data_IF_114912455829
#
_entry.id   IF_114912455829
#
_cell.length_a   1.000
_cell.length_b   1.000
_cell.length_c   1.000
_cell.angle_alpha   90.00
_cell.angle_beta   90.00
_cell.angle_gamma   90.00
#
_symmetry.space_group_name_H-M   'P 1'
#
loop_
_entity.id
_entity.type
_entity.pdbx_description
1 polymer ?
#
# COMPACT_ATOMS: atom_id res chain seq x y z
N UNK A 1 -1.29 21.63 -27.19
CA UNK A 1 -2.05 21.72 -26.28
C UNK A 1 -3.41 21.10 -27.08
N UNK A 2 -2.79 19.99 -27.91
CA UNK A 2 -3.78 19.43 -29.08
C UNK A 2 -2.88 18.34 -29.21
N UNK A 3 -2.45 17.61 -28.46
CA UNK A 3 -2.25 15.80 -28.83
C UNK A 3 -2.61 14.99 -27.65
N UNK A 4 -3.16 15.13 -26.81
CA UNK A 4 -3.81 14.14 -25.98
C UNK A 4 -5.41 14.29 -26.64
N UNK A 5 -6.06 14.41 -27.52
CA UNK A 5 -7.27 14.16 -27.70
C UNK A 5 -7.68 12.96 -28.75
N UNK A 6 -6.43 12.28 -29.21
CA UNK A 6 -6.27 12.06 -30.71
C UNK A 6 -6.26 10.08 -30.32
N UNK A 7 -5.29 9.44 -28.56
CA UNK A 7 -5.73 8.48 -28.64
C UNK A 7 -6.89 8.13 -28.05
N UNK A 8 -7.87 8.66 -27.67
CA UNK A 8 -9.39 8.04 -26.85
C UNK A 8 -10.07 7.68 -27.60
N UNK A 9 -10.02 7.94 -29.16
CA UNK A 9 -11.24 7.74 -29.94
C UNK A 9 -11.21 5.98 -30.76
N UNK A 10 -10.27 5.40 -30.73
CA UNK A 10 -10.21 4.52 -31.54
C UNK A 10 -10.57 2.84 -31.01
N UNK A 11 -11.40 2.95 -29.65
CA UNK A 11 -11.47 1.20 -29.20
C UNK A 11 -13.07 1.32 -28.65
N UNK A 12 -13.38 1.08 -30.02
CA UNK A 12 -15.14 0.86 -29.95
C UNK A 12 -15.35 -0.37 -30.69
N UNK A 13 -15.18 -1.62 -30.48
CA UNK A 13 -15.30 -2.76 -31.38
C UNK A 13 -16.20 -3.65 -29.67
N UNK A 14 -17.19 -4.36 -29.84
CA UNK A 14 -18.03 -5.00 -29.24
C UNK A 14 -16.82 -6.59 -28.80
N UNK A 15 -16.06 -6.43 -29.45
CA UNK A 15 -14.93 -7.78 -29.26
C UNK A 15 -13.63 -7.61 -29.03
N UNK A 16 -13.13 -6.12 -28.97
CA UNK A 16 -12.20 -5.87 -28.44
C UNK A 16 -11.72 -5.87 -27.12
N UNK A 17 -12.94 -5.47 -26.20
CA UNK A 17 -12.83 -5.77 -24.64
C UNK A 17 -12.37 -6.69 -23.95
N UNK A 18 -12.65 -8.14 -24.36
CA UNK A 18 -11.79 -9.54 -23.90
C UNK A 18 -10.44 -9.90 -24.29
N UNK A 19 -9.81 -9.36 -25.72
CA UNK A 19 -8.66 -8.96 -25.73
C UNK A 19 -7.67 -8.19 -24.87
N UNK A 20 -8.37 -6.88 -24.88
CA UNK A 20 -7.85 -5.78 -24.18
C UNK A 20 -7.87 -6.37 -22.47
N UNK A 21 -8.80 -6.81 -21.98
CA UNK A 21 -8.71 -7.63 -20.57
C UNK A 21 -7.98 -8.70 -20.99
N UNK A 22 -7.59 -9.77 -21.81
CA UNK A 22 -6.37 -10.84 -21.93
C UNK A 22 -4.95 -10.10 -21.65
N UNK A 23 -4.73 -9.00 -22.56
CA UNK A 23 -3.23 -8.01 -22.20
C UNK A 23 -3.29 -7.61 -21.33
N UNK A 24 -4.22 -7.16 -20.29
CA UNK A 24 -4.10 -6.28 -18.85
C UNK A 24 -3.78 -7.61 -18.43
N UNK A 25 -4.31 -8.70 -18.34
CA UNK A 25 -4.06 -9.94 -17.32
C UNK A 25 -3.22 -11.14 -17.59
N UNK A 26 -1.81 -10.72 -18.71
CA UNK A 26 -0.86 -10.95 -19.36
C UNK A 26 0.26 -11.18 -18.20
N UNK A 27 0.20 -12.61 -18.22
CA UNK A 27 1.50 -12.92 -16.92
C UNK A 27 2.83 -12.89 -17.79
N UNK A 28 2.60 -13.85 -18.59
CA UNK A 28 3.96 -14.22 -19.61
C UNK A 28 3.62 -13.78 -21.23
N UNK A 29 4.59 -12.67 -21.24
CA UNK A 29 4.76 -12.48 -22.68
C UNK A 29 5.93 -13.13 -23.31
N UNK A 30 6.00 -13.84 -24.67
CA UNK A 30 6.80 -14.38 -24.92
C UNK A 30 7.23 -13.54 -27.10
N UNK A 31 8.53 -13.29 -26.53
CA UNK A 31 9.12 -12.56 -27.73
C UNK A 31 9.35 -13.58 -28.80
N UNK A 32 8.73 -13.15 -30.08
CA UNK A 32 8.51 -14.33 -31.52
C UNK A 32 9.51 -13.70 -32.35
N UNK A 33 10.57 -14.84 -32.61
CA UNK A 33 11.94 -14.24 -33.63
C UNK A 33 11.21 -13.80 -34.70
N UNK A 34 11.24 -12.55 -35.23
CA UNK A 34 10.52 -12.42 -36.52
C UNK A 34 11.71 -11.74 -37.41
N UNK A 35 11.64 -11.73 -38.80
CA UNK A 35 12.84 -11.48 -40.08
C UNK A 35 12.34 -10.18 -40.53
N UNK A 36 11.34 -9.41 -39.45
CA UNK A 36 10.49 -8.01 -40.01
C UNK A 36 11.64 -6.88 -38.79
N UNK A 37 12.79 -6.93 -38.86
CA UNK A 37 13.63 -5.73 -38.12
C UNK A 37 13.44 -4.80 -38.11
N UNK A 38 12.49 -3.92 -39.40
CA UNK A 38 12.43 -2.41 -39.82
C UNK A 38 11.06 -2.18 -38.99
N UNK A 39 9.71 -3.27 -39.21
CA UNK A 39 8.55 -2.61 -38.83
C UNK A 39 8.63 -3.00 -37.85
N UNK A 40 8.70 -4.38 -37.41
CA UNK A 40 7.95 -5.16 -36.32
C UNK A 40 9.76 -5.59 -35.22
N UNK A 41 10.84 -5.39 -34.95
CA UNK A 41 11.84 -5.67 -34.51
C UNK A 41 11.65 -6.57 -33.16
N UNK A 42 10.28 -5.99 -31.94
CA UNK A 42 9.71 -7.06 -31.20
C UNK A 42 9.05 -7.25 -31.44
N UNK A 43 8.07 -8.47 -31.79
CA UNK A 43 7.09 -9.05 -31.81
C UNK A 43 6.60 -10.32 -30.77
N UNK A 44 5.41 -10.01 -29.92
CA UNK A 44 5.47 -9.93 -28.86
C UNK A 44 3.79 -11.35 -28.56
N UNK A 45 3.53 -11.89 -28.38
CA UNK A 45 2.60 -12.42 -27.82
C UNK A 45 2.38 -12.84 -26.16
N UNK A 46 1.19 -13.28 -26.04
CA UNK A 46 0.56 -13.70 -24.45
C UNK A 46 0.75 -15.15 -24.84
N UNK A 47 1.73 -15.64 -23.72
CA UNK A 47 1.41 -16.79 -24.11
C UNK A 47 0.41 -17.85 -22.51
N UNK A 48 0.64 -17.06 -21.32
CA UNK A 48 -0.25 -16.99 -20.14
C UNK A 48 -0.90 -15.78 -19.74
N UNK A 49 -2.09 -16.13 -19.40
CA UNK A 49 -3.21 -14.76 -19.12
C UNK A 49 -3.75 -15.60 -17.26
N UNK A 50 -4.15 -14.60 -16.72
CA UNK A 50 -5.02 -14.82 -15.32
C UNK A 50 -6.56 -15.27 -16.31
N UNK A 51 -7.01 -16.66 -15.64
CA UNK A 51 -8.64 -16.57 -16.02
C UNK A 51 -9.46 -16.12 -14.86
N UNK A 52 -10.51 -15.91 -15.74
CA UNK A 52 -11.74 -15.33 -14.69
C UNK A 52 -11.71 -14.22 -14.28
N UNK A 53 -12.92 -13.73 -13.92
CA UNK A 53 -13.46 -12.53 -12.99
C UNK A 53 -14.32 -13.48 -11.89
N UNK A 54 -14.00 -12.89 -10.79
CA UNK A 54 -15.30 -13.18 -9.89
C UNK A 54 -16.60 -12.20 -10.64
N UNK A 55 -17.54 -12.98 -9.40
CA UNK A 55 -19.23 -11.69 -9.59
C UNK A 55 -18.53 -10.50 -9.08
N UNK A 56 -19.43 -9.39 -9.76
CA UNK A 56 -19.01 -7.98 -9.69
C UNK A 56 -19.48 -7.59 -7.98
N UNK A 57 -20.24 -8.61 -6.86
CA UNK A 57 -20.58 -8.83 -5.59
C UNK A 57 -19.19 -8.90 -4.88
N UNK A 58 -18.29 -9.53 -5.42
CA UNK A 58 -17.03 -9.97 -4.45
C UNK A 58 -16.16 -8.70 -4.58
N UNK A 59 -16.20 -7.93 -5.22
CA UNK A 59 -14.95 -6.83 -5.34
C UNK A 59 -15.87 -5.85 -4.70
N UNK A 60 -17.18 -5.71 -4.58
CA UNK A 60 -18.08 -4.62 -3.77
C UNK A 60 -17.75 -5.53 -2.51
N UNK A 61 -17.58 -6.14 -1.84
CA UNK A 61 -17.10 -6.73 -0.72
C UNK A 61 -15.20 -6.14 -0.11
N UNK A 62 -14.85 -6.44 -1.31
CA UNK A 62 -13.51 -5.96 -1.17
C UNK A 62 -13.51 -4.57 -1.42
N UNK A 63 -13.93 -3.68 -1.96
CA UNK A 63 -14.25 -1.98 -1.61
C UNK A 63 -14.70 -2.14 -0.43
N UNK A 64 -15.81 -2.49 0.26
CA UNK A 64 -16.34 -1.88 1.71
C UNK A 64 -15.58 -2.85 2.49
N UNK A 65 -14.79 -3.68 2.73
CA UNK A 65 -13.84 -4.06 3.18
C UNK A 65 -12.12 -2.80 3.36
N UNK A 66 -11.94 -2.96 2.36
CA UNK A 66 -11.01 -1.92 2.38
C UNK A 66 -11.30 -0.29 2.81
N UNK A 67 -12.72 -0.04 2.71
CA UNK A 67 -13.12 1.17 3.21
C UNK A 67 -13.49 0.82 4.58
N UNK A 68 -13.79 -0.05 5.18
CA UNK A 68 -13.33 -0.46 6.65
C UNK A 68 -12.37 -0.65 7.34
N UNK A 69 -11.57 -0.70 6.79
CA UNK A 69 -10.07 -1.00 7.40
C UNK A 69 -9.47 0.19 7.23
N UNK A 70 -10.06 1.27 6.37
CA UNK A 70 -9.52 2.92 6.62
C UNK A 70 -10.42 3.52 7.17
N UNK A 71 -12.06 3.24 7.75
CA UNK A 71 -12.19 4.07 8.63
C UNK A 71 -12.05 3.39 9.95
N UNK A 72 -11.62 1.97 9.80
CA UNK A 72 -11.51 1.60 11.86
C UNK A 72 -10.13 2.05 12.26
N UNK A 73 -9.25 2.19 11.30
CA UNK A 73 -7.39 3.09 11.31
C UNK A 73 -8.06 4.41 11.74
N UNK A 74 -8.93 5.71 11.12
CA UNK A 74 -9.02 6.71 11.34
C UNK A 74 -9.73 7.17 12.41
N UNK A 75 -10.56 6.04 13.02
CA UNK A 75 -11.91 5.99 14.17
C UNK A 75 -10.96 6.10 15.28
N UNK A 76 -9.46 4.75 15.17
CA UNK A 76 -9.18 4.81 16.49
C UNK A 76 -7.93 5.64 16.87
N UNK A 77 -7.58 6.12 15.72
CA UNK A 77 -6.48 7.48 15.74
C UNK A 77 -6.85 8.65 16.24
N UNK A 78 -8.25 8.69 15.46
CA UNK A 78 -8.90 9.84 16.42
C UNK A 78 -9.64 9.77 17.87
N UNK A 79 -10.23 8.63 18.23
CA UNK A 79 -10.25 8.22 19.47
C UNK A 79 -9.01 8.29 20.50
N UNK A 80 -7.92 7.65 19.96
CA UNK A 80 -6.41 7.95 20.76
C UNK A 80 -5.96 9.84 20.75
N UNK A 81 -6.39 10.26 19.99
CA UNK A 81 -6.31 12.00 20.38
C UNK A 81 -7.42 12.10 21.79
N UNK A 82 -8.86 11.86 21.57
CA UNK A 82 -9.56 12.44 22.49
C UNK A 82 -9.33 12.28 23.35
N UNK A 83 -9.14 10.45 23.98
CA UNK A 83 -9.14 10.56 25.62
C UNK A 83 -7.64 10.02 25.51
N UNK A 84 -7.11 11.26 26.66
CA UNK A 84 -6.45 11.01 27.41
C UNK A 84 -6.15 9.71 28.51
N UNK A 85 -5.85 8.48 27.79
CA UNK A 85 -5.51 7.59 29.17
C UNK A 85 -6.20 6.72 29.00
N UNK A 86 -7.26 6.13 28.78
CA UNK A 86 -7.85 5.16 29.01
C UNK A 86 -7.61 3.64 28.48
N UNK A 87 -6.42 3.07 29.14
CA UNK A 87 -5.87 2.12 28.83
C UNK A 87 -6.66 0.46 28.69
N UNK A 88 -8.54 0.53 28.97
CA UNK A 88 -9.04 -0.59 28.90
C UNK A 88 -9.58 -0.89 27.67
N UNK A 89 -9.77 0.07 26.80
CA UNK A 89 -10.54 0.39 25.42
C UNK A 89 -9.25 -0.52 24.30
N UNK A 90 -8.41 -1.18 24.93
CA UNK A 90 -7.41 -1.29 23.87
C UNK A 90 -6.87 -2.75 23.12
N UNK A 91 -7.41 -3.56 24.33
CA UNK A 91 -7.48 -5.23 23.72
C UNK A 91 -8.17 -5.73 22.34
N UNK A 92 -9.60 -4.85 22.46
CA UNK A 92 -10.45 -5.85 21.01
C UNK A 92 -10.15 -4.26 19.93
N UNK A 93 -9.31 -3.55 19.71
CA UNK A 93 -9.17 -2.25 18.88
C UNK A 93 -8.37 -2.83 17.81
N UNK A 94 -7.09 -3.60 18.12
CA UNK A 94 -6.82 -4.43 17.22
C UNK A 94 -7.04 -5.62 16.28
N UNK A 95 -8.06 -6.42 16.49
CA UNK A 95 -8.45 -7.16 15.51
C UNK A 95 -9.56 -6.72 14.85
N UNK A 96 -9.77 -5.33 15.30
CA UNK A 96 -10.72 -4.51 13.61
C UNK A 96 -9.74 -3.52 13.44
N UNK A 97 -8.65 -3.26 13.63
CA UNK A 97 -7.33 -2.66 12.81
C UNK A 97 -6.76 -3.32 11.48
N UNK A 98 -6.46 -3.12 10.10
CA UNK A 98 -6.21 -4.03 8.97
C UNK A 98 -4.66 -4.88 9.10
N UNK A 99 -3.96 -4.45 10.11
CA UNK A 99 -2.91 -5.26 10.57
C UNK A 99 -3.01 -5.93 11.56
N UNK A 100 -4.39 -6.06 12.00
CA UNK A 100 -4.44 -7.50 13.51
C UNK A 100 -4.62 -8.64 12.25
N UNK A 101 -4.56 -9.76 13.75
CA UNK A 101 -4.52 -11.10 13.00
C UNK A 101 -5.72 -11.47 12.13
N UNK A 102 -6.85 -10.95 12.32
CA UNK A 102 -8.12 -11.48 12.03
C UNK A 102 -8.33 -10.79 10.05
N UNK A 103 -7.72 -9.19 10.14
CA UNK A 103 -8.00 -8.76 9.04
C UNK A 103 -7.11 -8.74 8.27
N UNK A 104 -5.17 -9.10 8.51
CA UNK A 104 -4.06 -9.34 8.08
C UNK A 104 -4.94 -10.38 6.79
N UNK A 105 -5.05 -11.56 7.36
CA UNK A 105 -4.92 -12.76 6.40
C UNK A 105 -6.21 -12.42 5.39
N UNK A 106 -7.34 -11.64 5.75
CA UNK A 106 -8.06 -11.03 5.00
C UNK A 106 -7.98 -10.33 3.71
N UNK A 107 -6.85 -9.24 4.19
CA UNK A 107 -6.06 -8.12 3.29
C UNK A 107 -5.08 -9.04 1.87
N UNK A 108 -4.59 -10.38 2.84
CA UNK A 108 -3.56 -10.93 1.77
C UNK A 108 -4.43 -11.85 1.31
N UNK A 109 -5.83 -12.28 1.21
CA UNK A 109 -6.69 -13.10 0.13
C UNK A 109 -7.25 -12.01 -0.41
N UNK A 110 -7.70 -10.62 -0.06
CA UNK A 110 -7.60 -9.96 -1.04
C UNK A 110 -6.40 -9.68 -1.98
N UNK A 111 -5.28 -9.50 -1.77
CA UNK A 111 -4.19 -9.24 -2.67
C UNK A 111 -4.31 -10.40 -3.51
N UNK A 112 -4.14 -11.09 -2.82
CA UNK A 112 -3.52 -12.97 -3.79
C UNK A 112 -5.00 -13.22 -4.84
N UNK A 113 -5.68 -12.81 -4.53
CA UNK A 113 -6.68 -13.03 -5.70
C UNK A 113 -6.99 -11.78 -6.05
N UNK A 114 -6.31 -10.63 -6.15
CA UNK A 114 -6.58 -9.79 -7.03
C UNK A 114 -6.75 -9.61 -8.38
N UNK A 115 -5.99 -10.21 -9.20
CA UNK A 115 -5.91 -10.33 -10.49
C UNK A 115 -7.81 -10.62 -11.16
N UNK A 116 -8.40 -11.17 -10.12
CA UNK A 116 -9.85 -11.64 -10.57
C UNK A 116 -10.48 -10.46 -9.85
N UNK A 117 -10.40 -9.53 -9.72
CA UNK A 117 -11.28 -8.38 -8.50
C UNK A 117 -11.48 -7.17 -9.63
N UNK A 118 -11.73 -7.22 -11.11
CA UNK A 118 -11.50 -6.28 -11.60
C UNK A 118 -13.44 -5.46 -11.97
N UNK A 119 -14.40 -5.51 -11.34
CA UNK A 119 -15.25 -5.22 -11.53
C UNK A 119 -15.78 -3.87 -10.88
N UNK A 120 -15.50 -3.40 -9.42
CA UNK A 120 -15.95 -2.75 -9.01
C UNK A 120 -14.89 -1.84 -7.60
N UNK A 121 -13.55 -2.65 -7.47
CA UNK A 121 -12.77 -2.04 -7.06
C UNK A 121 -10.96 -2.45 -7.75
N UNK A 122 -10.68 -1.86 -9.14
CA UNK A 122 -9.75 -2.35 -9.68
C UNK A 122 -8.49 -2.30 -8.66
N UNK A 123 -8.43 -3.61 -8.28
CA UNK A 123 -6.72 -3.99 -7.25
C UNK A 123 -5.49 -3.63 -7.87
N UNK A 124 -5.48 -3.64 -8.90
CA UNK A 124 -4.36 -3.10 -10.03
C UNK A 124 -4.28 -1.67 -9.68
N UNK A 125 -4.72 -0.73 -9.33
CA UNK A 125 -4.89 0.48 -9.15
C UNK A 125 -5.27 1.28 -7.87
N UNK A 126 -5.97 0.02 -7.27
CA UNK A 126 -6.48 0.63 -5.80
C UNK A 126 -5.73 0.15 -4.68
N UNK A 127 -4.66 -0.89 -5.17
CA UNK A 127 -4.00 -2.11 -4.33
C UNK A 127 -2.82 -1.40 -3.51
N UNK A 128 -2.08 -0.14 -3.83
CA UNK A 128 -1.21 0.33 -3.39
C UNK A 128 -1.85 1.14 -1.96
N UNK A 129 -3.43 1.65 -2.93
CA UNK A 129 -3.95 2.46 -1.65
C UNK A 129 -3.81 1.23 -0.02
N UNK A 130 -4.65 0.51 -0.25
CA UNK A 130 -5.03 -1.25 0.53
C UNK A 130 -3.61 -1.20 1.17
N UNK A 131 -2.57 -1.22 0.18
CA UNK A 131 -1.12 -1.89 1.33
C UNK A 131 -0.15 -0.29 2.08
N UNK A 132 -0.43 1.07 1.70
CA UNK A 132 -0.68 1.74 2.50
C UNK A 132 -0.91 1.84 3.56
N UNK A 133 -2.62 1.59 3.82
CA UNK A 133 -3.12 1.58 5.26
C UNK A 133 -2.42 0.23 5.80
N UNK A 134 -2.52 -0.27 5.59
CA UNK A 134 -2.01 -1.98 6.14
C UNK A 134 -0.68 -1.58 6.99
N UNK A 135 -0.04 -1.03 6.08
CA UNK A 135 1.66 -0.48 6.77
C UNK A 135 1.63 0.53 7.68
N UNK A 136 0.78 1.76 7.26
CA UNK A 136 0.20 2.74 8.34
C UNK A 136 -0.22 2.36 9.80
N UNK A 137 -1.23 1.50 9.67
CA UNK A 137 -1.67 1.19 11.06
C UNK A 137 -0.74 -0.38 11.58
N UNK A 138 0.09 -0.71 10.80
CA UNK A 138 1.23 -1.76 11.68
C UNK A 138 2.41 -0.91 12.14
N UNK A 139 2.28 0.61 11.81
CA UNK A 139 3.33 1.38 12.80
C UNK A 139 2.61 2.24 13.46
N UNK A 140 1.29 2.05 13.73
CA UNK A 140 0.41 3.27 14.59
C UNK A 140 0.28 2.45 15.47
N UNK A 141 -0.70 1.40 15.36
CA UNK A 141 -0.75 0.22 16.75
C UNK A 141 0.03 -0.14 16.81
N UNK A 142 0.37 -0.78 18.48
CA UNK A 142 1.57 -1.61 18.41
C UNK A 142 0.99 -3.14 18.75
N UNK A 143 1.56 -4.17 18.92
CA UNK A 143 0.83 -5.54 19.75
C UNK A 143 0.46 -5.20 21.49
N UNK A 144 -0.46 -5.48 21.43
CA UNK A 144 -0.28 -5.61 23.58
C UNK A 144 -0.74 -7.33 23.38
N UNK A 145 0.17 -7.61 23.72
CA UNK A 145 -0.07 -9.39 23.74
C UNK A 145 1.10 -9.56 25.29
N UNK A 146 -0.01 -10.19 26.55
CA UNK A 146 0.94 -10.83 27.73
C UNK A 146 1.35 -11.84 27.60
N UNK A 147 2.99 -11.00 27.82
CA UNK A 147 3.93 -12.16 27.44
C UNK A 147 4.81 -11.92 26.12
N UNK A 148 6.10 -12.05 26.11
CA UNK A 148 7.31 -11.32 25.33
C UNK A 148 7.54 -12.57 24.02
N UNK A 149 7.16 -13.60 24.19
CA UNK A 149 7.20 -14.59 22.78
C UNK A 149 5.76 -14.87 22.81
N UNK A 150 4.43 -14.32 22.62
CA UNK A 150 3.66 -13.58 22.05
C UNK A 150 3.10 -12.52 21.22
N UNK A 151 3.83 -11.90 22.13
CA UNK A 151 4.24 -10.19 21.47
C UNK A 151 5.05 -10.45 20.21
N UNK A 152 6.11 -11.20 20.46
CA UNK A 152 7.16 -11.61 19.20
C UNK A 152 6.88 -12.03 18.25
N UNK A 153 5.49 -12.97 18.52
CA UNK A 153 5.08 -14.23 17.24
C UNK A 153 4.23 -13.35 16.55
N UNK A 154 3.46 -12.34 17.04
CA UNK A 154 2.28 -11.62 16.52
C UNK A 154 2.86 -10.82 15.42
N UNK A 155 4.42 -10.12 16.12
CA UNK A 155 4.84 -9.08 15.28
C UNK A 155 5.74 -9.75 14.12
N UNK A 156 6.05 -10.45 13.89
CA UNK A 156 6.89 -11.50 12.89
C UNK A 156 5.78 -11.87 12.09
N UNK A 157 4.20 -12.43 12.87
CA UNK A 157 2.95 -12.32 12.03
C UNK A 157 2.78 -11.14 11.02
N UNK A 158 3.01 -10.12 11.03
CA UNK A 158 2.60 -8.52 10.59
C UNK A 158 3.74 -8.51 10.11
N UNK A 159 5.28 -8.69 10.15
CA UNK A 159 6.30 -8.84 9.51
C UNK A 159 6.35 -9.69 7.90
N UNK A 160 5.31 -10.63 8.56
CA UNK A 160 5.45 -11.71 7.30
C UNK A 160 4.85 -11.02 6.22
N UNK A 161 3.40 -10.93 6.85
CA UNK A 161 1.87 -10.33 6.19
C UNK A 161 2.17 -9.68 5.07
N UNK A 162 2.86 -8.41 5.70
CA UNK A 162 3.33 -6.84 4.94
C UNK A 162 4.01 -7.55 3.68
N UNK A 163 5.29 -8.30 4.01
CA UNK A 163 6.10 -9.38 3.15
C UNK A 163 5.15 -10.06 1.60
N UNK A 164 4.29 -10.71 2.66
CA UNK A 164 3.35 -11.27 1.57
C UNK A 164 2.29 -10.53 0.71
N UNK A 165 1.77 -9.44 0.95
CA UNK A 165 0.99 -8.39 1.05
C UNK A 165 1.78 -7.78 -0.37
N UNK A 166 3.01 -7.40 -0.21
CA UNK A 166 3.65 -6.67 -1.16
C UNK A 166 4.06 -7.41 -2.14
N UNK A 167 4.25 -8.56 -1.96
CA UNK A 167 4.52 -9.82 -3.27
C UNK A 167 3.57 -9.78 -4.00
N UNK A 168 2.07 -10.17 -3.28
CA UNK A 168 1.30 -10.75 -4.07
C UNK A 168 0.36 -8.68 -4.89
N UNK A 169 0.26 -7.67 -4.41
CA UNK A 169 0.21 -6.39 -4.79
C UNK A 169 1.18 -6.22 -5.82
N UNK A 170 2.31 -6.49 -5.93
CA UNK A 170 3.14 -6.68 -7.33
C UNK A 170 2.88 -7.66 -8.50
N UNK A 171 2.45 -9.00 -7.71
CA UNK A 171 1.97 -9.86 -8.88
C UNK A 171 0.69 -9.51 -9.66
N UNK A 172 -0.28 -8.27 -9.27
CA UNK A 172 -1.28 -8.10 -9.71
C UNK A 172 -0.66 -6.67 -10.46
N UNK A 173 0.00 -5.82 -9.91
CA UNK A 173 0.18 -4.53 -10.52
C UNK A 173 0.90 -4.71 -11.99
N UNK A 174 2.21 -5.32 -11.74
CA UNK A 174 3.12 -5.52 -12.83
C UNK A 174 2.50 -6.22 -14.17
N UNK A 175 1.49 -7.59 -14.22
CA UNK A 175 0.96 -7.93 -15.84
C UNK A 175 -0.12 -6.49 -15.80
N UNK A 176 -0.57 -5.88 -15.00
CA UNK A 176 -1.68 -4.62 -15.21
C UNK A 176 -0.96 -3.75 -16.15
N UNK A 177 -0.03 -3.07 -15.59
CA UNK A 177 0.91 -1.83 -15.96
C UNK A 177 1.72 -2.60 -17.39
N UNK A 178 2.50 -3.33 -17.42
CA UNK A 178 2.51 -3.84 -18.66
C UNK A 178 1.63 -4.39 -20.23
N UNK A 179 0.75 -5.06 -19.46
CA UNK A 179 -0.56 -4.75 -20.56
C UNK A 179 -0.83 -3.15 -21.23
N UNK A 180 -0.96 -2.24 -19.95
CA UNK A 180 -1.56 -1.01 -20.22
C UNK A 180 0.04 -0.08 -21.14
N UNK A 181 0.72 -0.42 -20.72
CA UNK A 181 1.99 0.28 -21.84
C UNK A 181 2.23 -0.71 -22.80
N UNK A 182 1.74 -2.17 -23.15
CA UNK A 182 2.06 -3.05 -24.30
C UNK A 182 0.47 -2.12 -25.06
N UNK A 183 -0.52 -1.91 -24.82
CA UNK A 183 -1.80 -1.58 -25.64
C UNK A 183 -1.39 -0.16 -25.93
N UNK A 184 -1.05 0.86 -25.29
CA UNK A 184 -0.82 2.30 -25.57
C UNK A 184 0.62 2.55 -26.66
N UNK A 185 1.59 1.71 -26.32
CA UNK A 185 2.96 1.82 -27.29
C UNK A 185 3.17 0.83 -28.53
N UNK A 186 2.22 0.00 -28.28
CA UNK A 186 2.29 -1.13 -29.79
C UNK A 186 1.38 -1.27 -31.02
N UNK A 187 1.54 -1.97 -31.92
CA UNK A 187 0.32 -1.99 -32.89
C UNK A 187 0.12 -3.19 -32.95
N UNK A 188 -1.09 -4.06 -33.23
CA UNK A 188 -1.29 -5.16 -33.29
C UNK A 188 -0.62 -5.25 -34.77
N UNK A 189 -0.24 -7.09 -34.82
CA UNK A 189 0.30 -7.51 -36.03
C UNK A 189 -0.76 -8.09 -36.83
N UNK A 190 -1.66 -8.62 -36.09
CA UNK A 190 -2.97 -9.17 -36.81
C UNK A 190 -2.91 -10.33 -37.51
N UNK A 191 -1.61 -11.19 -36.91
CA UNK A 191 -1.18 -13.29 -37.06
C UNK A 191 -1.60 -13.39 -36.23
N UNK A 192 -2.16 -13.07 -34.64
CA UNK A 192 -2.76 -13.59 -33.84
C UNK A 192 -3.56 -12.11 -33.04
N UNK A 193 -4.46 -12.69 -32.09
CA UNK A 193 -5.56 -11.61 -31.29
C UNK A 193 -4.69 -10.82 -30.35
N UNK A 194 -3.69 -11.75 -30.11
CA UNK A 194 -2.68 -10.71 -28.90
C UNK A 194 -1.68 -10.02 -29.40
N UNK A 195 -1.16 -10.49 -30.55
CA UNK A 195 0.20 -10.87 -31.14
C UNK A 195 0.35 -8.86 -31.54
N UNK A 196 1.54 -8.55 -30.63
CA UNK A 196 2.01 -7.26 -30.79
C UNK A 196 3.01 -6.33 -31.40
N UNK A 197 3.41 -6.01 -31.58
CA UNK A 197 4.66 -5.23 -32.59
C UNK A 197 5.03 -4.22 -31.80
N UNK A 198 6.25 -4.09 -31.42
CA UNK A 198 6.87 -2.73 -30.63
C UNK A 198 7.99 -2.14 -31.72
N UNK A 199 8.63 -1.40 -31.34
CA UNK A 199 9.75 -0.73 -32.07
C UNK A 199 10.80 -0.74 -30.78
N UNK A 200 10.46 -0.57 -29.88
CA UNK A 200 11.32 -0.65 -28.27
C UNK A 200 11.17 -2.07 -27.42
N UNK A 201 12.09 -2.68 -26.60
CA UNK A 201 11.95 -4.07 -25.84
C UNK A 201 10.49 -3.47 -24.97
N UNK A 202 9.82 -4.50 -24.77
CA UNK A 202 8.57 -4.25 -23.29
C UNK A 202 9.14 -4.46 -22.00
N UNK A 203 8.81 -3.06 -21.45
CA UNK A 203 9.40 -3.62 -19.74
C UNK A 203 9.12 -4.12 -18.78
N UNK A 204 9.28 -4.76 -18.29
CA UNK A 204 8.12 -5.43 -17.09
C UNK A 204 8.36 -4.38 -15.90
N UNK A 205 6.42 -4.07 -15.51
CA UNK A 205 6.16 -2.97 -15.05
C UNK A 205 5.69 -1.79 -15.64
N UNK A 206 5.73 -1.81 -17.10
CA UNK A 206 6.24 -1.12 -18.32
C UNK A 206 6.57 0.54 -17.32
N UNK A 207 6.78 1.51 -18.24
CA UNK A 207 7.06 2.92 -18.02
C UNK A 207 6.39 3.98 -17.48
N UNK A 208 5.42 3.77 -17.20
CA UNK A 208 4.50 4.88 -16.57
C UNK A 208 4.54 4.64 -15.25
N UNK A 209 4.42 4.12 -14.46
CA UNK A 209 4.50 3.44 -12.80
C UNK A 209 5.62 3.28 -12.13
N UNK A 210 6.78 3.64 -11.64
CA UNK A 210 7.83 3.48 -10.62
C UNK A 210 7.03 2.25 -9.48
N UNK A 211 5.91 2.75 -8.93
CA UNK A 211 5.52 1.70 -8.15
C UNK A 211 5.69 0.04 -7.60
N UNK A 212 6.80 -0.57 -6.62
CA UNK A 212 6.55 -1.61 -6.65
C UNK A 212 6.79 -1.99 -4.67
N UNK A 213 5.79 -2.88 -4.91
CA UNK A 213 4.51 -3.40 -3.45
C UNK A 213 6.25 -3.67 -2.30
N UNK A 214 6.81 -4.23 -2.95
CA UNK A 214 8.33 -4.44 -2.24
C UNK A 214 9.19 -2.92 -2.25
N UNK A 215 8.74 -2.57 -1.50
CA UNK A 215 9.80 -0.70 -1.90
C UNK A 215 10.69 -0.64 -0.63
N UNK A 216 10.75 0.76 -0.49
CA UNK A 216 12.05 1.29 0.27
C UNK A 216 10.99 1.36 2.05
N UNK A 217 9.66 1.72 1.41
CA UNK A 217 9.07 2.07 2.54
C UNK A 217 8.64 0.55 3.18
N UNK A 218 8.42 -0.20 2.48
CA UNK A 218 8.10 -2.02 3.20
C UNK A 218 9.59 -2.42 3.84
N UNK A 219 10.67 -1.77 3.36
CA UNK A 219 11.63 -2.24 4.50
C UNK A 219 12.04 -1.74 5.31
N UNK A 220 11.81 -0.06 5.41
CA UNK A 220 11.61 0.52 6.31
C UNK A 220 10.82 0.03 7.82
N UNK A 221 9.99 -0.11 7.34
CA UNK A 221 8.74 -0.40 7.99
C UNK A 221 8.94 -2.04 8.82
N UNK A 222 9.43 -2.68 8.36
CA UNK A 222 9.84 -4.30 8.72
C UNK A 222 11.38 -4.15 9.57
N UNK A 223 12.05 -3.02 9.32
CA UNK A 223 13.13 -2.67 10.26
C UNK A 223 12.12 -2.04 11.30
N UNK A 224 12.02 -1.59 11.54
CA UNK A 224 10.75 -0.83 12.64
C UNK A 224 10.40 -1.24 13.56
N UNK A 225 9.27 -2.98 12.98
CA UNK A 225 8.62 -3.77 13.45
C UNK A 225 9.82 -4.96 14.40
N UNK A 226 10.64 -5.30 13.54
CA UNK A 226 12.05 -5.80 13.70
C UNK A 226 12.64 -4.91 14.89
N UNK A 227 13.28 -4.03 14.93
CA UNK A 227 13.71 -2.73 16.11
C UNK A 227 12.83 -3.13 17.22
N UNK A 228 11.19 -2.87 17.75
CA UNK A 228 10.15 -3.02 18.48
C UNK A 228 10.37 -4.79 19.28
N UNK A 229 10.62 -5.51 18.12
CA UNK A 229 10.67 -6.63 18.91
C UNK A 229 12.17 -7.36 19.59
N UNK A 230 13.00 -6.78 19.29
CA UNK A 230 14.40 -6.83 19.73
C UNK A 230 14.38 -5.98 20.90
N UNK A 231 14.70 -4.67 20.68
CA UNK A 231 14.35 -3.63 21.98
C UNK A 231 13.30 -4.62 23.40
N UNK A 232 12.22 -5.42 22.85
CA UNK A 232 11.55 -5.95 24.11
C UNK A 232 11.90 -6.85 24.85
N UNK A 233 12.53 -7.94 23.58
CA UNK A 233 13.50 -9.23 24.23
C UNK A 233 14.72 -8.72 25.01
N UNK A 234 15.56 -7.97 24.36
CA UNK A 234 16.92 -7.95 24.84
C UNK A 234 16.78 -6.77 25.74
N UNK A 235 15.95 -6.19 26.56
CA UNK A 235 15.90 -4.70 27.34
C UNK A 235 16.43 -3.72 26.08
N UNK A 236 15.86 -2.17 27.13
CA UNK A 236 15.90 -1.22 26.34
C UNK A 236 16.96 -0.48 26.54
N UNK A 237 18.41 -0.58 26.04
CA UNK A 237 19.33 0.11 26.18
C UNK A 237 19.31 1.69 25.30
N UNK A 238 20.21 2.93 26.23
CA UNK A 238 19.72 3.88 25.20
C UNK A 238 20.20 3.86 23.62
N UNK A 239 21.02 3.03 23.28
CA UNK A 239 21.57 3.07 21.86
C UNK A 239 20.25 2.13 20.59
N UNK A 240 20.04 1.33 21.74
CA UNK A 240 18.56 0.46 21.44
C UNK A 240 17.05 1.41 21.10
N UNK A 241 16.71 2.20 22.60
CA UNK A 241 16.19 2.77 22.16
C UNK A 241 16.00 4.39 21.04
N UNK A 242 17.14 4.63 20.96
CA UNK A 242 17.66 5.65 19.97
C UNK A 242 17.25 4.54 18.67
N UNK A 243 18.04 3.40 17.98
CA UNK A 243 17.77 3.04 17.01
C UNK A 243 16.52 2.58 16.55
N UNK A 244 15.80 2.52 17.24
CA UNK A 244 14.02 2.15 17.25
C UNK A 244 13.09 3.04 16.98
N UNK A 245 13.62 4.43 17.57
CA UNK A 245 13.06 5.64 17.44
C UNK A 245 13.10 6.14 16.31
N UNK A 246 14.95 5.95 15.46
CA UNK A 246 15.13 6.58 14.35
C UNK A 246 14.21 6.00 13.02
N UNK A 247 14.22 4.23 13.37
CA UNK A 247 14.01 3.50 11.81
C UNK A 247 12.43 4.22 12.08
N UNK A 248 11.72 3.79 13.85
CA UNK A 248 9.87 4.76 13.58
C UNK A 248 9.77 5.96 12.52
N UNK A 249 10.99 6.65 13.18
CA UNK A 249 10.73 8.21 12.46
C UNK A 249 10.71 7.89 11.33
N UNK A 250 11.66 7.26 10.39
CA UNK A 250 12.05 7.48 9.18
C UNK A 250 11.46 6.36 8.73
N UNK A 251 10.43 5.36 8.70
CA UNK A 251 9.57 5.11 8.17
C UNK A 251 8.18 5.87 8.49
N UNK A 252 8.05 6.70 9.26
CA UNK A 252 6.39 7.69 8.99
C UNK A 252 7.01 8.12 7.50
N UNK A 253 8.37 9.06 7.59
CA UNK A 253 8.72 9.85 6.28
C UNK A 253 8.68 9.41 5.06
N UNK A 254 8.89 7.77 5.06
CA UNK A 254 8.83 7.65 3.99
C UNK A 254 7.44 6.77 3.64
N UNK A 255 6.39 6.66 4.75
CA UNK A 255 4.86 6.12 4.17
C UNK A 255 4.11 7.54 3.96
N UNK A 256 4.46 8.59 4.56
CA UNK A 256 4.12 10.13 4.41
C UNK A 256 4.71 10.28 2.55
N UNK A 257 6.14 10.29 2.07
CA UNK A 257 6.27 10.13 0.70
C UNK A 257 5.76 9.34 -0.16
N UNK A 258 5.37 8.33 0.46
CA UNK A 258 4.46 7.66 -0.80
C UNK A 258 3.36 7.62 -1.03
N UNK A 259 2.89 8.07 0.26
CA UNK A 259 0.98 8.88 0.16
C UNK A 259 0.78 9.73 -0.47
N UNK A 260 1.92 10.73 -0.51
CA UNK A 260 2.16 12.02 -1.17
C UNK A 260 2.06 11.95 -2.38
N UNK A 261 3.07 10.71 -3.27
CA UNK A 261 3.32 10.99 -4.28
C UNK A 261 2.11 9.69 -4.83
N UNK A 262 1.43 8.96 -4.81
CA UNK A 262 0.56 8.30 -5.11
C UNK A 262 -0.88 9.51 -5.08
N UNK A 263 -0.95 10.17 -4.28
CA UNK A 263 -2.02 11.30 -4.49
C UNK A 263 -1.53 12.47 -5.86
N UNK A 264 -0.06 12.43 -5.75
CA UNK A 264 -0.20 13.42 -6.88
C UNK A 264 -0.34 12.74 -8.31
N UNK A 265 0.35 11.31 -8.47
CA UNK A 265 -0.01 10.75 -9.31
C UNK A 265 -1.40 10.31 -9.71
N UNK A 266 -2.04 10.31 -9.09
CA UNK A 266 -3.34 10.12 -9.15
C UNK A 266 -3.81 11.75 -9.84
N UNK A 267 -3.84 12.91 -9.40
CA UNK A 267 -4.18 14.17 -9.81
C UNK A 267 -3.93 14.03 -11.07
N UNK A 268 -2.39 13.53 -11.37
CA UNK A 268 -1.97 14.30 -12.84
C UNK A 268 -2.80 12.67 -13.82
N UNK A 269 -2.78 12.09 -13.69
CA UNK A 269 -3.87 10.89 -14.51
C UNK A 269 -5.19 11.46 -14.72
N UNK A 270 -5.77 12.34 -13.71
CA UNK A 270 -7.24 12.86 -13.61
C UNK A 270 -8.37 12.21 -13.34
N UNK A 271 -7.90 10.83 -12.53
CA UNK A 271 -8.92 9.72 -12.29
C UNK A 271 -9.67 10.19 -10.96
N UNK A 272 -11.00 11.18 -10.94
CA UNK A 272 -11.43 12.07 -9.59
C UNK A 272 -11.30 10.59 -8.33
N UNK A 273 -11.63 9.48 -8.83
CA UNK A 273 -12.12 8.34 -8.20
C UNK A 273 -10.84 7.84 -6.92
N UNK A 274 -9.95 7.78 -8.13
CA UNK A 274 -8.46 7.32 -7.82
C UNK A 274 -7.95 8.64 -6.79
N UNK A 275 -8.04 9.77 -7.02
CA UNK A 275 -7.67 11.37 -6.58
C UNK A 275 -8.07 10.84 -4.90
N UNK A 276 -9.68 10.91 -4.73
CA UNK A 276 -10.26 10.34 -3.53
C UNK A 276 -9.59 9.58 -2.80
N UNK A 277 -9.64 8.10 -3.37
CA UNK A 277 -8.80 7.63 -2.52
C UNK A 277 -7.52 7.57 -1.90
N UNK A 278 -6.81 7.98 -2.51
CA UNK A 278 -5.26 8.49 -2.20
C UNK A 278 -5.10 9.59 -1.52
N UNK A 279 -6.12 10.17 -1.64
CA UNK A 279 -6.21 11.49 -0.65
C UNK A 279 -6.82 11.12 0.71
N UNK A 280 -7.24 10.19 0.90
CA UNK A 280 -8.13 9.68 2.12
C UNK A 280 -6.83 9.21 2.71
N UNK A 281 -5.70 8.10 2.07
CA UNK A 281 -5.16 7.51 2.91
C UNK A 281 -4.10 8.44 2.61
N UNK A 282 -3.39 9.40 2.16
CA UNK A 282 -2.79 10.39 2.74
C UNK A 282 -3.29 11.05 3.88
N UNK A 283 -4.28 11.79 4.30
CA UNK A 283 -5.04 11.81 5.44
C UNK A 283 -5.27 11.36 6.35
N UNK A 284 -4.94 9.85 6.35
CA UNK A 284 -4.96 9.05 7.60
C UNK A 284 -3.72 8.96 7.63
N UNK A 285 -2.48 8.54 7.32
CA UNK A 285 -1.33 8.87 7.43
C UNK A 285 -0.72 10.42 8.37
N UNK A 286 -1.47 11.27 7.66
CA UNK A 286 -1.19 12.53 8.25
C UNK A 286 -1.43 12.35 9.80
N UNK A 287 -2.67 12.19 9.77
CA UNK A 287 -3.60 11.84 11.26
C UNK A 287 -2.99 11.67 12.16
N UNK A 288 -2.57 9.96 11.15
CA UNK A 288 -1.49 8.99 12.37
C UNK A 288 -0.69 9.71 12.56
N UNK A 289 0.92 10.29 11.88
CA UNK A 289 1.88 11.30 12.22
C UNK A 289 1.46 12.31 13.17
N UNK A 290 0.17 13.18 13.12
CA UNK A 290 -0.46 14.17 13.91
C UNK A 290 -0.56 13.73 15.79
N UNK A 291 -1.23 12.31 15.42
CA UNK A 291 -1.53 11.92 16.97
C UNK A 291 -0.61 11.94 17.71
N UNK A 292 0.79 10.90 16.68
CA UNK A 292 2.27 10.85 17.19
C UNK A 292 2.67 11.85 17.66
N UNK A 293 3.12 13.11 17.12
CA UNK A 293 3.31 14.69 17.37
C UNK A 293 2.51 14.65 18.51
N UNK A 294 1.10 14.97 18.74
CA UNK A 294 0.25 15.39 19.90
C UNK A 294 0.80 14.88 21.36
N UNK A 295 0.76 13.58 21.29
CA UNK A 295 1.11 12.83 22.76
C UNK A 295 2.57 12.90 22.66
N UNK A 296 3.51 13.60 22.11
CA UNK A 296 4.80 13.81 22.30
C UNK A 296 4.84 14.92 22.92
N UNK A 297 4.16 15.87 22.13
CA UNK A 297 4.29 17.13 22.90
C UNK A 297 3.57 17.53 24.20
N UNK A 298 2.26 16.63 24.48
CA UNK A 298 1.41 16.31 25.69
C UNK A 298 2.39 15.60 26.49
N UNK A 299 3.34 14.95 26.54
CA UNK A 299 4.50 14.23 27.05
C UNK A 299 5.70 15.40 27.58
N UNK A 300 5.99 15.85 26.65
CA UNK A 300 7.33 17.07 27.14
C UNK A 300 6.33 18.21 27.97
N UNK A 301 5.17 19.21 28.07
CA UNK A 301 3.96 19.44 28.50
C UNK A 301 4.50 18.85 30.53
N UNK A 302 3.94 17.80 30.37
CA UNK A 302 4.05 16.81 31.91
C UNK A 302 5.46 16.76 32.50
N UNK A 303 6.37 16.82 31.59
CA UNK A 303 7.44 16.63 32.13
C UNK A 303 8.33 18.18 32.19
N UNK A 304 8.33 18.95 31.51
CA UNK A 304 8.13 20.79 31.97
C UNK A 304 8.09 20.84 33.32
N UNK A 305 6.61 20.79 33.38
CA UNK A 305 6.05 20.70 34.74
C UNK A 305 6.63 19.72 35.66
N UNK A 306 6.83 18.43 35.55
CA UNK A 306 7.31 18.45 36.70
C UNK A 306 8.80 18.35 37.26
N UNK A 307 9.53 19.68 36.21
CA UNK A 307 10.58 20.09 36.51
C UNK A 307 10.62 21.41 36.68
N UNK A 308 9.59 22.15 37.20
CA UNK A 308 9.71 23.22 38.09
C UNK A 308 9.87 22.94 39.41
N UNK A 309 10.84 23.03 39.94
CA UNK A 309 11.64 22.93 41.55
C UNK A 309 10.17 23.96 42.08
N UNK A 310 9.60 23.10 43.01
CA UNK A 310 8.95 23.40 43.97
C UNK A 310 9.50 24.21 44.85
N UNK A 311 9.46 25.72 44.40
CA UNK A 311 9.62 27.12 45.46
C UNK A 311 8.94 27.32 46.29
N UNK A 312 8.44 26.51 47.67
CA UNK A 312 7.66 27.09 48.40
C UNK A 312 8.54 26.36 49.33
N UNK A 313 8.90 27.00 50.45
CA UNK A 313 9.11 27.38 51.76
C UNK A 313 10.27 27.94 52.10
N UNK A 314 10.26 28.89 52.37
CA UNK A 314 10.46 29.96 53.38
C UNK A 314 10.01 31.61 53.26
N UNK A 315 9.17 31.62 53.89
CA UNK A 315 8.56 32.50 54.43
C UNK A 315 8.46 32.21 56.00
N UNK A 316 9.08 32.45 56.91
CA UNK A 316 9.06 32.59 58.83
C UNK A 316 9.91 33.54 58.94
N UNK A 317 9.19 34.80 59.55
CA UNK A 317 9.67 35.47 60.43
C UNK A 317 11.00 36.51 60.53
#
# INVERSE_FOLDING_TARGET
>A
MSLHRAAASVWRVQGSSNITQQILKCTRWQLEETTDFITCPYRYYCDSAYHGDYAPAVGALVAAFAAYCLLSAAAFTVLEIRRDGAAAASRRRKYLVPSGPFLLPLVLLALAKGHRIDAVFPLAQLGPALLLTLQASALAFRNEADGDLRYAVLEASTVSGILHASLYLDAVVLPYYTGTDALRWSRFSGECATCLCRMEPLIVGGTTVLYRGLSKTALAIIFALCSRMVCRIYGEERLSAWTRSALEAASWVFVAGDAVYLAVLATAEGAAANVAVYALVAGLVFLCIFAKVYKFLGWMETKQLHWKPSVSCHNVV
#
